data_IF_159840959660
#
_entry.id   IF_159840959660
#
_cell.length_a   1.000
_cell.length_b   1.000
_cell.length_c   1.000
_cell.angle_alpha   90.00
_cell.angle_beta   90.00
_cell.angle_gamma   90.00
#
_symmetry.space_group_name_H-M   'P 1'
#
loop_
_entity.id
_entity.type
_entity.pdbx_description
1 polymer ?
#
# COMPACT_ATOMS: atom_id res chain seq x y z
N UNK A 1 12.05 -11.28 36.90
CA UNK A 1 10.94 -10.21 36.87
C UNK A 1 11.27 -8.95 36.08
N UNK A 2 11.05 -9.42 34.47
CA UNK A 2 11.39 -8.29 33.51
C UNK A 2 9.92 -7.96 32.95
N UNK A 3 9.68 -6.72 33.20
CA UNK A 3 8.27 -6.50 32.53
C UNK A 3 9.05 -5.91 31.15
N UNK A 4 8.38 -6.87 30.13
CA UNK A 4 8.31 -6.00 28.68
C UNK A 4 7.23 -6.29 28.63
N UNK A 5 6.19 -5.17 28.71
CA UNK A 5 4.65 -5.19 27.90
C UNK A 5 4.74 -4.14 27.09
N UNK A 6 4.60 -4.24 25.40
CA UNK A 6 3.91 -3.41 24.91
C UNK A 6 4.79 -2.59 23.65
N UNK A 7 5.23 -3.17 22.51
CA UNK A 7 6.31 -3.14 21.27
C UNK A 7 5.06 -3.75 20.67
N UNK A 8 4.67 -3.32 19.32
CA UNK A 8 3.78 -2.52 18.67
C UNK A 8 2.51 -3.10 18.23
N UNK A 9 1.81 -1.47 18.50
CA UNK A 9 0.49 -1.78 17.36
C UNK A 9 0.60 -0.64 15.94
N UNK A 10 2.17 -0.78 15.74
CA UNK A 10 2.46 0.51 14.58
C UNK A 10 2.10 0.24 13.05
N UNK A 11 1.42 -0.70 12.70
CA UNK A 11 1.02 -1.20 11.56
C UNK A 11 -0.44 -0.81 10.94
N UNK A 12 -0.93 0.27 11.32
CA UNK A 12 -2.10 1.07 11.47
C UNK A 12 -1.80 1.99 10.45
N UNK A 13 -1.77 2.19 9.13
CA UNK A 13 -1.73 3.27 8.18
C UNK A 13 -3.00 3.85 8.44
N UNK A 14 -3.61 4.50 9.09
CA UNK A 14 -5.02 4.91 9.28
C UNK A 14 -4.93 6.35 8.47
N UNK A 15 -5.10 6.99 7.75
CA UNK A 15 -5.38 8.33 7.09
C UNK A 15 -6.64 8.65 7.53
N UNK A 16 -6.71 10.07 7.78
CA UNK A 16 -8.67 10.48 8.07
C UNK A 16 -9.26 10.16 6.93
N UNK A 17 -10.16 9.41 6.92
CA UNK A 17 -10.89 9.36 5.87
C UNK A 17 -11.43 7.18 5.43
N UNK A 18 -10.60 7.09 6.76
CA UNK A 18 -10.40 5.55 6.23
C UNK A 18 -11.88 4.55 6.04
N UNK A 19 -11.66 4.48 4.50
CA UNK A 19 -12.68 3.06 4.67
C UNK A 19 -11.98 2.24 5.04
N UNK A 20 -11.59 1.16 6.41
CA UNK A 20 -11.38 0.57 7.23
C UNK A 20 -11.57 -0.81 6.25
N UNK A 21 -12.39 -1.02 5.99
CA UNK A 21 -12.22 -2.60 5.46
C UNK A 21 -11.38 -2.65 4.11
N UNK A 22 -10.99 -1.68 2.92
CA UNK A 22 -10.75 -1.26 1.85
C UNK A 22 -9.27 -1.29 1.63
N UNK A 23 -8.46 -0.75 2.52
CA UNK A 23 -7.40 -1.09 3.30
C UNK A 23 -6.84 -2.64 3.29
N UNK A 24 -7.26 -3.25 4.20
CA UNK A 24 -7.39 -4.29 5.30
C UNK A 24 -7.18 -5.59 3.92
N UNK A 25 -8.03 -5.57 2.93
CA UNK A 25 -7.94 -6.64 1.87
C UNK A 25 -6.98 -6.33 0.92
N UNK A 26 -6.58 -5.54 0.43
CA UNK A 26 -4.98 -5.65 -0.01
C UNK A 26 -3.67 -5.82 0.39
N UNK A 27 -3.85 -5.04 1.36
CA UNK A 27 -2.59 -5.35 2.51
C UNK A 27 -2.29 -6.58 2.65
N UNK A 28 -3.84 -7.60 3.15
CA UNK A 28 -3.62 -9.09 3.17
C UNK A 28 -2.87 -9.67 1.66
N UNK A 29 -2.84 -9.15 0.65
CA UNK A 29 -2.78 -9.91 -0.58
C UNK A 29 -1.12 -9.80 -0.40
N UNK A 30 -0.52 -8.58 0.01
CA UNK A 30 1.16 -8.91 0.41
C UNK A 30 1.25 -9.33 1.38
N UNK A 31 0.85 -9.36 2.05
CA UNK A 31 1.43 -10.05 2.80
C UNK A 31 1.11 -11.44 2.42
N UNK A 32 0.21 -12.07 2.25
CA UNK A 32 -0.21 -13.39 1.69
C UNK A 32 1.28 -14.07 0.54
N UNK A 33 1.16 -12.77 -0.38
CA UNK A 33 2.17 -13.31 -1.27
C UNK A 33 3.89 -13.41 -0.66
N UNK A 34 4.29 -12.42 0.30
CA UNK A 34 5.56 -12.52 1.11
C UNK A 34 5.57 -13.38 2.02
N UNK A 35 4.49 -14.27 2.98
CA UNK A 35 4.29 -15.42 3.38
C UNK A 35 4.76 -16.87 2.45
N UNK A 36 3.97 -16.27 1.45
CA UNK A 36 4.59 -17.53 0.08
C UNK A 36 5.83 -17.70 -0.46
N UNK A 37 6.66 -16.44 -0.46
CA UNK A 37 7.68 -16.53 -1.32
C UNK A 37 8.61 -16.52 -0.11
N UNK A 38 8.55 -16.72 1.45
CA UNK A 38 9.28 -16.62 2.17
C UNK A 38 9.91 -18.01 3.12
N UNK A 39 8.63 -18.31 3.07
CA UNK A 39 8.36 -20.34 3.38
C UNK A 39 9.53 -20.76 2.61
N UNK A 40 9.08 -20.48 1.10
CA UNK A 40 9.46 -21.98 -0.06
C UNK A 40 11.29 -21.66 0.02
N UNK A 41 11.91 -21.07 -0.20
CA UNK A 41 13.46 -20.58 -0.40
C UNK A 41 14.18 -21.70 0.34
N UNK A 42 15.65 -22.03 0.17
CA UNK A 42 16.13 -22.95 0.78
C UNK A 42 17.32 -22.15 1.72
N UNK A 43 16.58 -20.99 2.29
CA UNK A 43 17.35 -20.11 3.08
C UNK A 43 17.06 -20.77 4.38
N UNK A 44 18.73 -20.23 4.91
CA UNK A 44 18.60 -20.51 6.40
C UNK A 44 17.81 -19.93 7.64
N UNK A 45 16.73 -18.61 7.35
CA UNK A 45 15.89 -18.68 8.11
C UNK A 45 14.33 -19.01 7.51
N UNK A 46 14.12 -19.73 6.59
CA UNK A 46 12.95 -20.18 6.10
C UNK A 46 12.21 -21.14 6.61
N UNK A 47 12.63 -21.81 8.03
CA UNK A 47 11.84 -22.84 9.01
C UNK A 47 11.49 -21.81 9.94
N UNK A 48 12.53 -20.85 10.63
CA UNK A 48 11.94 -19.65 11.58
C UNK A 48 10.89 -19.03 11.24
N UNK A 49 10.93 -18.96 9.78
CA UNK A 49 9.54 -17.98 9.44
C UNK A 49 7.81 -19.09 9.40
N UNK A 50 8.47 -20.09 8.63
CA UNK A 50 7.19 -21.25 8.86
C UNK A 50 7.15 -21.24 10.25
N UNK A 51 7.43 -20.63 11.70
CA UNK A 51 6.97 -20.72 12.70
C UNK A 51 6.57 -19.30 13.01
N UNK A 52 6.93 -18.00 12.14
CA UNK A 52 6.59 -16.61 12.50
C UNK A 52 5.72 -16.26 11.47
N UNK A 53 5.07 -16.37 10.93
CA UNK A 53 3.93 -16.42 9.66
C UNK A 53 3.34 -15.45 10.07
N UNK A 54 3.84 -13.72 8.79
CA UNK A 54 3.10 -12.61 8.95
C UNK A 54 1.52 -12.78 9.21
N UNK A 55 1.07 -13.42 8.55
CA UNK A 55 -0.67 -13.80 8.18
C UNK A 55 -0.80 -14.48 9.92
N UNK A 56 -0.40 -14.91 10.47
CA UNK A 56 -0.83 -15.53 12.03
C UNK A 56 -0.34 -14.00 13.01
N UNK A 57 0.69 -13.44 12.94
CA UNK A 57 1.00 -12.35 13.54
C UNK A 57 -0.03 -10.68 13.53
N UNK A 58 -0.32 -10.79 12.41
CA UNK A 58 -1.40 -9.73 12.01
C UNK A 58 -2.90 -9.91 11.94
N UNK A 59 -3.11 -10.98 11.25
CA UNK A 59 -4.56 -11.19 11.11
C UNK A 59 -5.12 -12.74 12.23
N UNK A 60 -3.99 -13.75 12.89
CA UNK A 60 -4.52 -14.15 13.77
C UNK A 60 -5.10 -15.88 12.56
N UNK A 61 -5.03 -15.83 11.25
CA UNK A 61 -5.50 -16.45 10.77
C UNK A 61 -4.27 -17.47 9.56
N UNK A 62 -4.78 -18.54 9.07
CA UNK A 62 -3.68 -19.31 8.53
C UNK A 62 -3.98 -20.23 7.10
N UNK A 63 -5.22 -19.09 6.37
CA UNK A 63 -5.89 -19.51 5.51
C UNK A 63 -5.74 -18.46 4.33
N UNK A 64 -4.57 -18.24 3.99
CA UNK A 64 -4.11 -17.11 3.19
C UNK A 64 -4.62 -17.79 1.53
N UNK A 65 -3.87 -19.14 1.51
CA UNK A 65 -3.85 -19.49 -0.07
C UNK A 65 -5.49 -19.99 -0.43
N UNK A 66 -5.94 -20.18 0.18
CA UNK A 66 -7.59 -20.31 -0.07
C UNK A 66 -8.33 -19.18 -0.45
N UNK A 67 -8.22 -17.92 0.54
CA UNK A 67 -8.66 -17.02 0.94
C UNK A 67 -8.58 -15.73 -0.10
N UNK A 68 -7.10 -16.04 -0.60
CA UNK A 68 -6.84 -14.82 -1.73
C UNK A 68 -7.45 -14.60 -2.70
N UNK A 69 -7.95 -15.74 -3.51
CA UNK A 69 -8.69 -15.55 -4.51
C UNK A 69 -9.82 -15.77 -4.35
N UNK A 70 -10.66 -15.72 -3.46
CA UNK A 70 -12.12 -15.55 -2.66
C UNK A 70 -12.18 -14.20 -2.67
N UNK A 71 -11.53 -13.56 -1.85
CA UNK A 71 -10.83 -11.99 -1.80
C UNK A 71 -10.53 -11.52 -2.87
N UNK A 72 -10.30 -11.50 -4.06
CA UNK A 72 -9.85 -11.37 -5.24
C UNK A 72 -11.15 -11.10 -5.95
N UNK A 73 -12.13 -12.14 -5.93
CA UNK A 73 -13.29 -12.19 -6.30
C UNK A 73 -14.25 -11.14 -5.72
N UNK A 74 -14.33 -11.02 -3.78
CA UNK A 74 -14.46 -9.89 -3.86
C UNK A 74 -14.71 -8.53 -4.19
N UNK A 75 -13.20 -8.91 -4.36
CA UNK A 75 -12.83 -6.95 -4.80
C UNK A 75 -13.35 -6.80 -6.20
N UNK A 76 -13.55 -7.75 -6.67
CA UNK A 76 -14.10 -7.71 -8.28
C UNK A 76 -15.20 -7.64 -8.28
N UNK A 77 -16.54 -8.13 -7.19
CA UNK A 77 -17.68 -7.70 -7.29
C UNK A 77 -17.83 -6.54 -6.56
N UNK A 78 -17.41 -5.73 -5.49
CA UNK A 78 -17.01 -4.91 -4.67
C UNK A 78 -16.69 -3.76 -5.86
N UNK A 79 -16.05 -3.83 -6.49
CA UNK A 79 -15.30 -2.61 -7.92
C UNK A 79 -14.27 -2.15 -7.02
N UNK A 80 -13.29 -2.52 -6.53
CA UNK A 80 -12.45 -2.44 -5.73
C UNK A 80 -11.04 -2.40 -6.36
N UNK A 81 -11.04 -1.57 -7.95
CA UNK A 81 -9.78 -1.61 -8.18
C UNK A 81 -8.36 -1.12 -8.24
N UNK A 82 -8.14 -0.84 -7.05
CA UNK A 82 -6.69 -0.52 -6.47
C UNK A 82 -6.36 -1.85 -5.87
N UNK A 83 -7.89 -2.76 -5.26
CA UNK A 83 -7.08 -3.57 -4.10
C UNK A 83 -6.68 -4.94 -5.17
N UNK A 84 -7.81 -4.85 -6.33
CA UNK A 84 -7.69 -5.71 -7.34
C UNK A 84 -6.16 -5.97 -8.34
N UNK A 85 -6.39 -4.71 -8.24
CA UNK A 85 -5.01 -4.43 -9.15
C UNK A 85 -3.69 -5.30 -7.91
N UNK A 86 -3.52 -4.94 -6.79
CA UNK A 86 -2.50 -5.42 -6.04
C UNK A 86 -2.58 -7.22 -5.98
N UNK A 87 -3.81 -7.40 -5.64
CA UNK A 87 -4.29 -9.20 -6.01
C UNK A 87 -3.69 -9.51 -7.58
N UNK A 88 -3.43 -8.89 -8.45
CA UNK A 88 -3.18 -9.32 -10.15
C UNK A 88 -1.55 -9.01 -9.93
N UNK A 89 -0.74 -8.37 -9.61
CA UNK A 89 0.47 -7.72 -9.47
C UNK A 89 0.98 -9.13 -8.38
N UNK A 90 0.55 -9.52 -7.35
CA UNK A 90 1.02 -10.85 -6.50
C UNK A 90 1.29 -11.98 -6.95
N UNK A 91 0.10 -11.91 -8.04
CA UNK A 91 0.12 -13.35 -8.93
C UNK A 91 1.30 -13.79 -9.95
N UNK A 92 1.48 -12.19 -10.49
CA UNK A 92 2.12 -11.92 -11.84
C UNK A 92 3.45 -12.27 -11.07
N UNK A 93 3.79 -11.90 -9.85
CA UNK A 93 5.20 -12.13 -8.99
C UNK A 93 5.25 -13.16 -9.10
N UNK A 94 4.37 -14.36 -9.04
CA UNK A 94 5.05 -15.93 -8.67
C UNK A 94 3.79 -16.43 -7.61
N UNK A 95 2.77 -15.64 -6.99
CA UNK A 95 1.96 -16.28 -6.13
C UNK A 95 0.92 -17.16 -6.86
N UNK A 96 1.25 -18.64 -6.27
CA UNK A 96 -0.01 -19.92 -6.77
C UNK A 96 -0.76 -19.73 -5.77
N UNK A 97 -0.65 -20.05 -4.70
CA UNK A 97 -1.28 -20.27 -3.45
C UNK A 97 -2.19 -21.64 -3.85
N UNK A 98 -3.56 -21.68 -4.13
CA UNK A 98 -4.24 -22.47 -4.18
C UNK A 98 -4.19 -23.69 -5.72
N UNK A 99 -3.52 -22.75 -6.85
CA UNK A 99 -3.25 -23.59 -7.86
C UNK A 99 -1.67 -23.73 -8.11
N UNK A 100 -0.89 -24.27 -6.29
CA UNK A 100 0.00 -24.48 -6.56
C UNK A 100 0.27 -26.02 -6.32
N UNK A 101 -0.89 -26.86 -5.71
CA UNK A 101 -1.15 -28.34 -5.90
C UNK A 101 -1.85 -28.82 -6.94
N UNK A 102 -2.19 -30.18 -7.56
CA UNK A 102 -3.06 -30.85 -8.56
C UNK A 102 -3.67 -31.72 -7.96
N UNK A 103 -4.89 -31.49 -7.43
CA UNK A 103 -5.67 -31.23 -9.15
C UNK A 103 -6.27 -29.51 -8.19
N UNK A 104 -5.88 -29.01 -8.92
CA UNK A 104 -6.14 -27.25 -8.60
C UNK A 104 -7.14 -27.38 -9.45
N UNK A 105 -7.57 -27.96 -10.27
CA UNK A 105 -8.83 -27.20 -11.27
C UNK A 105 -10.16 -27.99 -10.40
N UNK A 106 -10.35 -28.67 -9.49
CA UNK A 106 -11.39 -29.35 -8.53
C UNK A 106 -11.74 -28.40 -7.83
N UNK A 107 -10.55 -27.67 -6.85
CA UNK A 107 -10.18 -27.10 -5.76
C UNK A 107 -11.27 -25.58 -6.42
N UNK A 108 -11.03 -25.33 -7.29
CA UNK A 108 -10.85 -24.25 -7.95
C UNK A 108 -12.22 -23.79 -8.22
N UNK A 109 -12.85 -25.36 -9.11
CA UNK A 109 -14.44 -25.08 -9.82
C UNK A 109 -15.50 -25.19 -7.94
N UNK A 110 -15.17 -26.04 -6.92
CA UNK A 110 -16.05 -25.65 -5.65
C UNK A 110 -15.96 -24.24 -5.41
N UNK A 111 -15.04 -23.76 -5.75
CA UNK A 111 -15.55 -21.90 -5.14
C UNK A 111 -15.32 -21.06 -6.02
N UNK A 112 -16.00 -21.55 -7.43
CA UNK A 112 -16.51 -20.82 -8.64
C UNK A 112 -14.87 -20.15 -9.40
N UNK A 113 -14.18 -20.48 -8.74
CA UNK A 113 -13.10 -20.10 -9.70
C UNK A 113 -12.54 -20.50 -11.18
N UNK A 114 -11.63 -19.95 -11.70
CA UNK A 114 -11.38 -20.31 -13.03
C UNK A 114 -10.51 -21.94 -12.66
N UNK A 115 -10.42 -22.52 -14.15
CA UNK A 115 -10.07 -23.49 -13.60
C UNK A 115 -8.07 -23.32 -13.50
N UNK A 116 -8.05 -22.88 -14.27
CA UNK A 116 -6.39 -22.44 -14.67
C UNK A 116 -5.93 -20.79 -14.25
N UNK A 117 -4.66 -20.87 -13.39
CA UNK A 117 -4.18 -19.30 -13.31
C UNK A 117 -3.53 -18.44 -14.37
N UNK A 118 -3.92 -18.58 -15.72
CA UNK A 118 -3.56 -18.00 -16.79
C UNK A 118 -5.09 -17.44 -17.19
N UNK A 119 -6.23 -18.94 -17.35
CA UNK A 119 -7.81 -17.86 -17.30
C UNK A 119 -7.76 -16.81 -16.26
N UNK A 120 -7.47 -17.24 -15.15
CA UNK A 120 -7.99 -15.72 -13.87
C UNK A 120 -7.22 -14.85 -14.24
N UNK A 121 -5.95 -14.89 -14.31
CA UNK A 121 -5.21 -13.50 -14.67
C UNK A 121 -5.47 -12.90 -15.69
N UNK A 122 -6.19 -13.62 -16.96
CA UNK A 122 -6.71 -13.07 -18.13
C UNK A 122 -7.81 -12.22 -17.77
N UNK A 123 -9.03 -13.16 -17.37
CA UNK A 123 -9.92 -12.26 -16.75
C UNK A 123 -9.43 -10.87 -15.74
N UNK A 124 -8.68 -11.39 -14.48
CA UNK A 124 -8.83 -9.73 -13.93
C UNK A 124 -7.84 -8.84 -14.79
N UNK A 125 -6.71 -8.95 -15.09
CA UNK A 125 -5.90 -8.37 -16.35
C UNK A 125 -7.13 -7.13 -17.16
N UNK A 126 -8.16 -7.94 -18.12
CA UNK A 126 -9.40 -7.48 -18.37
C UNK A 126 -10.41 -6.46 -17.73
N UNK A 127 -10.77 -7.07 -16.63
CA UNK A 127 -11.69 -6.17 -15.50
C UNK A 127 -10.62 -4.99 -14.84
N UNK A 128 -9.44 -5.02 -15.04
CA UNK A 128 -8.72 -3.68 -14.43
C UNK A 128 -8.74 -2.82 -15.71
N UNK A 129 -8.53 -3.33 -17.16
CA UNK A 129 -8.31 -1.92 -17.79
C UNK A 129 -9.34 -1.71 -18.17
N UNK A 130 -10.66 -1.97 -18.34
CA UNK A 130 -12.18 -1.87 -18.14
C UNK A 130 -12.57 -0.58 -17.47
N UNK A 131 -12.07 -0.72 -16.46
CA UNK A 131 -12.15 0.85 -15.07
C UNK A 131 -11.63 1.92 -15.31
N UNK A 132 -12.15 3.04 -15.49
CA UNK A 132 -11.55 4.15 -15.95
C UNK A 132 -10.37 4.25 -14.79
N UNK A 133 -9.05 4.95 -14.74
CA UNK A 133 -8.39 5.60 -13.92
C UNK A 133 -8.94 6.57 -12.74
N UNK A 134 -8.77 6.53 -11.69
CA UNK A 134 -8.78 7.84 -10.73
C UNK A 134 -7.70 8.78 -11.26
N UNK A 135 -8.47 10.39 -11.50
CA UNK A 135 -7.31 11.50 -11.36
C UNK A 135 -6.22 11.12 -10.09
N UNK A 136 -5.06 11.34 -10.58
CA UNK A 136 -3.57 11.71 -9.75
C UNK A 136 -3.88 12.83 -9.48
N UNK A 137 -4.60 12.57 -8.11
CA UNK A 137 -4.51 14.02 -7.12
C UNK A 137 -3.23 14.32 -6.91
N UNK A 138 -2.26 15.37 -7.56
CA UNK A 138 -1.45 15.97 -7.36
C UNK A 138 -1.14 16.82 -6.21
N UNK A 139 -1.66 17.06 -4.90
CA UNK A 139 -2.13 17.49 -3.78
C UNK A 139 -1.58 16.96 -2.70
N UNK A 140 -0.61 17.04 -1.86
CA UNK A 140 -0.33 16.30 -0.68
C UNK A 140 -1.74 16.44 0.14
N UNK A 141 -2.31 15.86 0.57
CA UNK A 141 -3.44 15.78 1.48
C UNK A 141 -2.23 15.71 2.99
N UNK A 142 -2.39 16.34 4.02
CA UNK A 142 -1.42 16.95 5.39
C UNK A 142 -1.62 15.49 6.06
N UNK A 143 -0.87 15.09 5.86
CA UNK A 143 -1.15 13.57 6.78
C UNK A 143 -0.34 14.29 8.36
N UNK A 144 -1.44 13.84 9.77
CA UNK A 144 -1.23 14.08 10.98
C UNK A 144 -0.20 13.89 11.39
N UNK A 145 1.11 14.13 12.12
CA UNK A 145 2.69 14.11 11.72
C UNK A 145 3.61 14.62 10.90
N UNK A 146 3.05 14.58 9.75
CA UNK A 146 3.97 15.81 9.10
C UNK A 146 3.89 16.52 8.57
N UNK A 147 3.85 17.79 8.97
CA UNK A 147 3.48 18.75 8.21
C UNK A 147 4.10 19.36 7.19
N UNK A 148 3.50 20.17 6.39
CA UNK A 148 4.22 20.47 4.89
C UNK A 148 5.05 21.01 4.92
N UNK A 149 6.48 20.32 3.92
CA UNK A 149 7.75 21.15 4.19
C UNK A 149 7.49 22.57 3.45
N UNK A 150 7.37 23.24 5.01
CA UNK A 150 7.55 25.02 4.60
C UNK A 150 8.42 25.95 3.81
N UNK A 151 9.81 24.75 3.92
CA UNK A 151 10.68 25.39 3.77
C UNK A 151 11.06 26.42 2.65
N UNK A 152 10.42 25.88 1.08
CA UNK A 152 10.45 26.70 0.29
C UNK A 152 9.68 27.96 0.00
N UNK A 153 8.73 28.44 0.64
CA UNK A 153 7.39 28.82 1.38
C UNK A 153 8.02 29.95 2.13
N UNK A 154 9.00 29.33 3.60
CA UNK A 154 9.48 30.61 4.41
C UNK A 154 10.51 30.77 3.76
N UNK A 155 11.53 30.33 2.57
CA UNK A 155 12.97 31.17 2.14
C UNK A 155 12.13 32.65 0.95
N UNK A 156 10.95 32.05 0.50
CA UNK A 156 10.69 32.96 -0.46
C UNK A 156 10.00 33.80 -0.03
N UNK A 157 9.39 33.83 1.47
CA UNK A 157 8.57 34.96 2.33
C UNK A 157 9.58 35.75 2.75
N UNK A 158 11.05 35.18 3.43
CA UNK A 158 12.11 35.71 3.63
C UNK A 158 12.89 36.62 2.84
N UNK A 159 13.50 36.32 1.28
CA UNK A 159 13.48 37.12 0.88
C UNK A 159 12.78 38.23 0.34
N UNK A 160 11.51 37.87 -0.30
CA UNK A 160 10.17 39.68 -0.54
C UNK A 160 10.73 39.76 0.80
N UNK A 161 10.73 39.93 1.93
CA UNK A 161 10.71 40.55 3.06
C UNK A 161 12.16 41.58 3.08
N UNK A 162 13.23 40.44 3.13
CA UNK A 162 14.40 41.52 3.23
C UNK A 162 14.67 42.35 1.85
N UNK A 163 14.20 41.82 1.09
CA UNK A 163 14.02 43.06 -0.39
C UNK A 163 13.53 43.90 0.07
N UNK A 164 12.20 44.06 0.53
CA UNK A 164 11.37 45.07 0.52
C UNK A 164 11.88 46.11 1.67
N UNK A 165 12.79 45.55 2.90
CA UNK A 165 13.35 46.30 3.79
C UNK A 165 14.72 47.00 3.18
N UNK A 166 15.32 46.23 2.20
CA UNK A 166 16.25 46.70 1.62
C UNK A 166 15.86 48.23 0.64
N UNK A 167 14.92 48.15 -0.29
CA UNK A 167 14.87 49.09 -0.99
C UNK A 167 14.33 50.23 -0.20
N UNK A 168 13.20 49.92 0.99
CA UNK A 168 13.10 51.18 1.98
C UNK A 168 14.39 51.81 2.71
N UNK A 169 15.17 50.92 2.86
CA UNK A 169 16.37 51.81 3.53
C UNK A 169 17.24 52.42 2.38
N UNK A 170 17.62 51.97 0.82
CA UNK A 170 18.29 52.45 0.29
C UNK A 170 17.51 53.74 -0.33
N UNK A 171 16.37 53.68 -0.67
CA UNK A 171 15.50 54.85 -0.46
C UNK A 171 15.97 55.84 0.21
N UNK A 172 15.60 55.58 1.75
CA UNK A 172 15.78 56.71 2.75
C UNK A 172 17.47 57.08 2.75
N UNK A 173 18.30 56.33 2.34
CA UNK A 173 19.63 56.85 2.30
C UNK A 173 19.68 57.73 1.06
N UNK A 174 18.99 57.32 0.00
CA UNK A 174 19.25 58.67 -1.19
C UNK A 174 18.43 59.79 -0.80
N UNK A 175 17.38 59.54 -0.45
CA UNK A 175 16.39 60.96 -0.23
C UNK A 175 17.11 61.73 0.91
N UNK A 176 17.83 61.02 2.64
CA UNK A 176 19.13 61.80 3.13
C UNK A 176 20.50 62.48 2.95
N UNK A 177 20.63 62.30 1.60
CA UNK A 177 22.04 61.90 0.80
C UNK A 177 21.63 63.20 -0.04
N UNK A 178 20.73 63.71 -0.07
CA UNK A 178 20.27 65.02 -1.11
C UNK A 178 20.76 64.95 -2.62
N UNK A 179 20.93 63.96 -3.37
CA UNK A 179 20.91 63.18 -4.50
C UNK A 179 19.75 63.19 -5.16
#
# INVERSE_FOLDING_TARGET
MISTCSLLPSFQLSCPGDTSSRHSTSFRSLVAWVDEMLVDPAWEGGHWWTNHVLEWELFNTMDRFHLFYERAKDAYAAGFRNALEVYYVAVVLGFRGLYKEEPSSQLAAARELPENIEKWAAQMSMAIRMTPRPPIVSGGKPVAGAPPLTGQALLISSSMLAAAVGAVVVGSVIIASGL
#
